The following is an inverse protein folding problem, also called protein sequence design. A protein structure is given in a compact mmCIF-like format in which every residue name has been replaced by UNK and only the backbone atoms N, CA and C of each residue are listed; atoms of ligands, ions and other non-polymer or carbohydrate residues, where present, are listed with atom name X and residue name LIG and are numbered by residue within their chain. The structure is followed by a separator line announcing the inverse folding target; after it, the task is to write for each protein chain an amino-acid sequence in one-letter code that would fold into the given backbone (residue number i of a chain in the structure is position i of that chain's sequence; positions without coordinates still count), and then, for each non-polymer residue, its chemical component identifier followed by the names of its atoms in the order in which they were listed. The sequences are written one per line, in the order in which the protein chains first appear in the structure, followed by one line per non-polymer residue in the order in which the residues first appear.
data_IF_604163062176
#
_entry.id   IF_604163062176
#
_cell.length_a   1.000
_cell.length_b   1.000
_cell.length_c   1.000
_cell.angle_alpha   90.00
_cell.angle_beta   90.00
_cell.angle_gamma   90.00
#
_symmetry.space_group_name_H-M   'P 1'
#
loop_
_entity.id
_entity.type
_entity.pdbx_description
1 polymer ?
#
# COMPACT_ATOMS: atom_id res chain seq x y z
N UNK A 1 50.07 4.88 -12.68
CA UNK A 1 48.48 5.47 -12.94
C UNK A 1 48.19 5.33 -11.21
N UNK A 2 47.49 6.70 -10.76
CA UNK A 2 47.03 6.44 -9.02
C UNK A 2 47.45 7.19 -8.13
N UNK A 3 47.36 8.33 -7.83
CA UNK A 3 47.39 9.24 -7.24
C UNK A 3 46.65 10.59 -6.96
N UNK A 4 45.49 10.88 -8.06
CA UNK A 4 45.33 12.01 -8.50
C UNK A 4 43.87 12.27 -7.26
N UNK A 5 43.45 11.19 -6.84
CA UNK A 5 42.08 11.34 -5.81
C UNK A 5 42.88 12.24 -4.60
N UNK A 6 43.84 11.95 -3.93
CA UNK A 6 44.43 12.14 -2.91
C UNK A 6 45.06 13.76 -2.88
N UNK A 7 45.23 14.17 -3.82
CA UNK A 7 45.42 15.58 -4.35
C UNK A 7 44.79 16.47 -4.67
N UNK A 8 43.85 16.13 -5.18
CA UNK A 8 42.13 16.77 -5.94
C UNK A 8 41.60 17.41 -4.45
N UNK A 9 41.75 16.04 -3.38
CA UNK A 9 41.52 16.54 -2.18
C UNK A 9 42.19 17.64 -0.98
N UNK A 10 43.16 18.03 -1.26
CA UNK A 10 44.13 19.00 -0.41
C UNK A 10 43.84 20.14 -1.54
N UNK A 11 43.64 20.41 -2.84
CA UNK A 11 42.97 21.54 -4.00
C UNK A 11 41.98 22.02 -3.39
N UNK A 12 41.26 21.29 -2.64
CA UNK A 12 39.61 21.68 -2.46
C UNK A 12 39.97 23.18 -0.96
N UNK A 13 40.40 24.26 -2.06
CA UNK A 13 40.30 25.78 -1.62
C UNK A 13 39.10 26.21 -1.20
N UNK A 14 38.00 24.86 -0.67
CA UNK A 14 36.80 25.67 -0.54
C UNK A 14 36.93 26.08 1.22
N UNK A 15 36.23 27.21 1.11
CA UNK A 15 36.10 28.07 2.15
C UNK A 15 35.25 26.75 3.45
N UNK A 16 35.51 27.12 4.71
CA UNK A 16 34.49 26.47 5.86
C UNK A 16 32.94 26.55 5.43
N UNK A 17 32.72 27.39 5.03
CA UNK A 17 31.26 27.71 4.74
C UNK A 17 30.54 26.48 3.56
N UNK A 18 31.46 26.48 2.04
CA UNK A 18 31.35 25.74 1.29
C UNK A 18 31.08 23.86 1.57
N UNK A 19 32.04 23.98 2.81
CA UNK A 19 32.21 22.42 2.96
C UNK A 19 31.17 22.36 4.15
N UNK A 20 30.37 23.29 5.08
CA UNK A 20 28.95 23.25 5.58
C UNK A 20 28.10 23.25 4.79
N UNK A 21 28.17 24.08 3.73
CA UNK A 21 27.12 23.97 2.87
C UNK A 21 26.97 22.84 1.82
N UNK A 22 27.76 21.38 1.54
CA UNK A 22 27.78 20.41 0.62
C UNK A 22 27.49 19.34 1.87
N UNK A 23 27.83 19.96 3.30
CA UNK A 23 27.44 18.82 3.93
C UNK A 23 25.77 18.72 4.46
N UNK A 24 25.48 20.34 4.53
CA UNK A 24 23.62 20.66 4.64
C UNK A 24 22.85 19.75 3.09
N UNK A 25 23.52 19.92 1.87
CA UNK A 25 22.74 20.10 0.86
C UNK A 25 23.04 18.14 1.16
N UNK A 26 24.00 17.73 1.16
CA UNK A 26 24.09 15.70 1.25
C UNK A 26 23.14 15.58 2.64
N UNK A 27 22.78 16.06 3.66
CA UNK A 27 21.74 15.65 4.43
C UNK A 27 20.37 15.77 4.35
N UNK A 28 20.32 16.94 3.40
CA UNK A 28 18.69 17.60 2.70
C UNK A 28 18.46 16.82 1.77
N UNK A 29 19.56 16.25 1.14
CA UNK A 29 19.22 15.26 -0.03
C UNK A 29 18.91 13.88 0.40
N UNK A 30 20.13 13.37 1.30
CA UNK A 30 19.83 12.23 2.26
C UNK A 30 18.29 11.80 2.96
N UNK A 31 18.09 13.04 3.29
CA UNK A 31 16.38 13.64 4.21
C UNK A 31 15.33 12.76 3.12
N UNK A 32 15.27 14.01 1.62
CA UNK A 32 14.69 13.85 0.89
C UNK A 32 14.77 12.55 0.09
N UNK A 33 15.13 11.35 0.35
CA UNK A 33 15.52 10.23 -0.15
C UNK A 33 14.88 9.17 0.92
N UNK A 34 15.20 9.63 1.75
CA UNK A 34 14.46 8.59 2.83
C UNK A 34 13.36 9.20 3.26
N UNK A 35 12.68 10.27 2.68
CA UNK A 35 11.14 10.51 2.89
C UNK A 35 10.48 9.95 1.33
N UNK A 36 11.00 9.71 0.40
CA UNK A 36 11.09 9.50 -0.65
C UNK A 36 11.22 8.15 -1.11
N UNK A 37 11.61 7.33 0.22
CA UNK A 37 11.20 5.82 0.14
C UNK A 37 9.98 5.95 0.77
N UNK A 38 8.62 6.12 0.90
CA UNK A 38 7.63 5.28 1.15
C UNK A 38 7.71 3.81 0.97
N UNK A 39 7.38 2.42 1.92
CA UNK A 39 7.49 1.42 1.36
C UNK A 39 6.29 1.29 0.31
N UNK A 40 6.59 0.78 -0.55
CA UNK A 40 6.08 0.36 -1.78
C UNK A 40 4.46 -0.15 -1.66
N UNK A 41 3.25 0.84 -1.14
CA UNK A 41 2.60 0.33 -0.85
C UNK A 41 1.97 -0.95 -1.32
N UNK A 42 2.03 -2.23 -1.31
CA UNK A 42 1.71 -3.38 -2.02
C UNK A 42 0.52 -3.48 -2.28
N UNK A 43 -0.43 -2.96 -3.09
CA UNK A 43 -1.42 -3.04 -4.01
C UNK A 43 -1.73 -4.72 -4.56
N UNK A 44 -2.74 -5.60 -4.04
CA UNK A 44 -3.11 -6.58 -4.22
C UNK A 44 -4.89 -6.71 -5.02
N UNK A 45 -4.44 -6.85 -5.97
CA UNK A 45 -5.78 -6.79 -7.17
C UNK A 45 -6.29 -7.98 -7.33
N UNK A 46 -6.07 -9.18 -6.81
CA UNK A 46 -6.43 -10.68 -6.87
C UNK A 46 -6.51 -10.94 -4.65
N UNK A 47 -7.70 -11.29 -4.76
CA UNK A 47 -8.22 -11.67 -3.33
C UNK A 47 -7.05 -13.25 -2.78
N UNK A 48 -6.68 -13.91 -3.71
CA UNK A 48 -6.21 -15.11 -3.17
C UNK A 48 -4.70 -15.20 -2.94
N UNK A 49 -4.18 -13.35 -3.46
CA UNK A 49 -2.62 -13.22 -3.24
C UNK A 49 -2.79 -12.54 -1.86
N UNK A 50 -3.78 -12.13 -1.27
CA UNK A 50 -3.87 -11.12 -0.51
C UNK A 50 -3.91 -11.98 1.09
N UNK A 51 -2.94 -11.64 2.17
CA UNK A 51 -2.69 -12.19 3.51
C UNK A 51 -4.02 -12.57 4.55
N UNK A 52 -4.61 -13.46 4.75
CA UNK A 52 -5.73 -13.88 5.30
C UNK A 52 -6.26 -12.67 6.21
N UNK A 53 -5.07 -11.99 7.21
CA UNK A 53 -5.90 -11.08 8.15
C UNK A 53 -6.48 -10.00 7.38
N UNK A 54 -5.98 -9.37 6.09
CA UNK A 54 -6.13 -7.83 5.18
C UNK A 54 -7.48 -8.42 4.86
N UNK A 55 -7.73 -9.67 4.20
CA UNK A 55 -8.94 -9.78 3.28
C UNK A 55 -10.07 -9.29 4.27
N UNK A 56 -10.59 -8.81 5.49
CA UNK A 56 -11.85 -8.23 6.09
C UNK A 56 -11.41 -7.35 6.66
N UNK A 57 -9.76 -6.67 6.62
CA UNK A 57 -9.45 -5.25 7.88
C UNK A 57 -10.45 -4.25 6.88
N UNK A 58 -9.77 -2.95 7.41
CA UNK A 58 -9.91 -1.82 6.57
C UNK A 58 -8.74 -1.42 5.75
N UNK A 59 -8.25 -2.48 5.57
CA UNK A 59 -7.12 -1.96 4.31
C UNK A 59 -7.34 -2.60 3.17
N UNK A 60 -8.57 -3.62 2.99
CA UNK A 60 -9.41 -3.91 1.91
C UNK A 60 -10.63 -3.42 1.88
N UNK A 61 -10.94 -3.23 0.00
CA UNK A 61 -12.04 -2.18 -0.31
C UNK A 61 -12.37 -3.01 -1.41
N UNK A 62 -13.86 -3.16 -0.63
CA UNK A 62 -14.94 -3.79 -1.90
C UNK A 62 -15.45 -3.34 -2.70
N UNK A 63 -16.37 -3.42 -3.75
CA UNK A 63 -17.47 -3.33 -4.34
C UNK A 63 -18.56 -3.33 -3.66
N UNK A 64 -19.87 -2.33 -3.28
CA UNK A 64 -21.09 -2.89 -2.71
C UNK A 64 -21.71 -2.34 -3.98
N UNK A 65 -22.81 -3.15 -4.79
CA UNK A 65 -23.67 -2.91 -5.64
C UNK A 65 -25.16 -3.04 -4.61
N UNK A 66 -25.92 -1.98 -4.57
CA UNK A 66 -26.77 -2.54 -3.93
C UNK A 66 -28.08 -2.65 -5.35
N UNK A 67 -28.78 -3.78 -4.99
CA UNK A 67 -29.22 -4.08 -5.95
C UNK A 67 -30.75 -3.33 -6.28
N UNK A 68 -31.33 -2.51 -5.09
CA UNK A 68 -32.32 -2.17 -4.84
C UNK A 68 -32.47 -0.51 -5.82
N UNK A 69 -31.57 -0.05 -4.97
CA UNK A 69 -30.97 1.83 -6.05
C UNK A 69 -30.58 1.52 -6.87
N UNK A 70 -29.84 0.76 -7.10
CA UNK A 70 -28.79 0.29 -8.44
C UNK A 70 -27.70 1.11 -8.48
N UNK A 71 -27.39 1.76 -7.50
CA UNK A 71 -25.83 2.36 -7.40
C UNK A 71 -25.13 1.22 -6.60
N UNK A 72 -23.91 1.51 -6.95
CA UNK A 72 -22.16 0.92 -6.88
C UNK A 72 -21.35 2.26 -5.69
N UNK A 73 -21.01 1.68 -4.39
CA UNK A 73 -20.45 2.06 -3.83
C UNK A 73 -19.05 1.25 -3.18
N UNK A 74 -18.69 1.35 -1.95
CA UNK A 74 -16.89 1.07 -2.05
C UNK A 74 -17.18 0.87 -0.36
N UNK A 75 -17.04 -0.29 0.03
CA UNK A 75 -17.29 -0.69 1.14
C UNK A 75 -15.56 -1.41 2.36
N UNK A 76 -15.36 -0.94 3.13
CA UNK A 76 -14.18 -1.80 3.63
C UNK A 76 -14.95 -3.21 4.16
N UNK A 77 -13.62 -3.96 3.88
CA UNK A 77 -13.58 -5.32 4.33
C UNK A 77 -14.08 -6.07 5.93
N UNK A 78 -14.06 -4.74 6.89
CA UNK A 78 -15.08 -5.05 8.35
C UNK A 78 -16.63 -5.01 7.93
N UNK A 79 -16.81 -4.01 7.12
CA UNK A 79 -18.10 -3.90 6.59
C UNK A 79 -18.58 -5.06 6.02
N UNK A 80 -17.66 -5.74 4.60
CA UNK A 80 -18.00 -7.12 3.52
C UNK A 80 -18.14 -7.85 4.32
N UNK A 81 -17.36 -8.00 5.97
CA UNK A 81 -17.42 -9.51 6.90
C UNK A 81 -18.92 -9.53 7.30
N UNK A 82 -19.42 -7.98 7.86
CA UNK A 82 -20.92 -8.20 8.23
C UNK A 82 -22.06 -8.29 7.72
N UNK A 83 -21.92 -8.22 6.40
CA UNK A 83 -22.59 -8.38 5.48
C UNK A 83 -23.00 -9.75 4.82
N UNK A 84 -21.92 -10.76 5.35
CA UNK A 84 -22.07 -12.25 5.26
C UNK A 84 -22.70 -12.95 5.96
N UNK A 85 -22.43 -12.14 7.30
CA UNK A 85 -23.38 -12.21 8.53
C UNK A 85 -22.97 -13.85 8.80
N UNK A 86 -24.22 -14.80 8.73
CA UNK A 86 -24.21 -16.39 9.65
C UNK A 86 -23.84 -17.02 8.74
N UNK A 87 -22.87 -16.56 7.10
CA UNK A 87 -23.11 -17.38 6.23
C UNK A 87 -21.57 -17.74 6.24
N UNK A 88 -21.35 -18.71 7.50
CA UNK A 88 -19.80 -19.32 7.56
C UNK A 88 -18.62 -19.85 6.71
N UNK A 89 -19.64 -20.44 5.78
CA UNK A 89 -18.87 -20.96 4.08
C UNK A 89 -18.78 -20.04 3.10
N UNK A 90 -18.99 -18.90 3.48
CA UNK A 90 -18.90 -17.85 2.28
C UNK A 90 -17.77 -17.29 2.93
N UNK A 91 -17.51 -17.07 4.17
CA UNK A 91 -16.73 -16.27 4.66
C UNK A 91 -15.39 -17.28 4.59
N UNK A 92 -15.23 -18.39 5.12
CA UNK A 92 -14.38 -19.31 4.56
C UNK A 92 -13.47 -19.33 3.32
N UNK A 93 -14.47 -19.44 2.08
CA UNK A 93 -14.13 -19.69 0.67
C UNK A 93 -13.28 -18.02 0.71
N UNK A 94 -13.90 -17.10 0.85
CA UNK A 94 -12.93 -15.54 0.80
C UNK A 94 -11.69 -15.82 1.16
N UNK A 95 -11.66 -16.25 3.16
CA UNK A 95 -10.50 -16.20 3.73
C UNK A 95 -9.58 -17.34 2.13
N UNK A 96 -9.81 -18.08 2.10
CA UNK A 96 -9.08 -19.01 1.26
C UNK A 96 -8.84 -18.48 0.17
N UNK A 97 -9.22 -17.25 -0.60
CA UNK A 97 -9.29 -16.68 -1.79
C UNK A 97 -10.15 -17.69 -2.73
N UNK A 98 -10.74 -18.59 -2.78
CA UNK A 98 -11.43 -19.28 -3.70
C UNK A 98 -12.75 -18.36 -3.92
N UNK A 99 -13.23 -17.39 -3.14
CA UNK A 99 -14.46 -16.64 -3.63
C UNK A 99 -13.80 -15.23 -3.68
N UNK A 100 -14.24 -14.33 -4.78
CA UNK A 100 -13.70 -13.05 -4.70
C UNK A 100 -15.13 -12.15 -4.53
N UNK A 101 -15.99 -12.87 -5.08
CA UNK A 101 -18.07 -11.97 -4.42
C UNK A 101 -18.74 -12.65 -3.91
N UNK A 102 -19.38 -11.86 -3.22
CA UNK A 102 -20.95 -12.95 -2.81
C UNK A 102 -22.15 -11.91 -2.91
N UNK A 103 -23.41 -12.36 -2.99
CA UNK A 103 -24.22 -11.83 -2.63
C UNK A 103 -25.09 -12.12 -1.70
N UNK A 104 -25.57 -10.74 -1.69
CA UNK A 104 -27.08 -10.76 0.00
C UNK A 104 -27.98 -10.87 -0.73
N UNK A 105 -28.87 -10.67 0.01
CA UNK A 105 -30.83 -10.65 -0.48
C UNK A 105 -30.73 -8.86 -1.04
N UNK A 106 -30.07 -8.06 -0.76
CA UNK A 106 -30.11 -6.84 -1.25
C UNK A 106 -29.06 -6.24 -2.13
N UNK A 107 -28.01 -6.71 -1.79
CA UNK A 107 -26.61 -6.37 -2.51
C UNK A 107 -25.64 -7.52 -3.19
N UNK A 108 -24.69 -6.86 -3.94
CA UNK A 108 -23.76 -7.77 -4.95
C UNK A 108 -22.29 -7.37 -4.31
N UNK A 109 -21.60 -8.08 -3.65
CA UNK A 109 -20.40 -7.24 -2.97
C UNK A 109 -18.94 -8.20 -3.69
N UNK A 110 -18.12 -7.71 -4.16
CA UNK A 110 -17.24 -7.72 -5.09
C UNK A 110 -15.85 -7.06 -4.26
N UNK A 111 -14.59 -8.22 -4.33
CA UNK A 111 -13.36 -7.95 -3.78
C UNK A 111 -12.78 -6.75 -5.16
N UNK A 112 -12.06 -5.92 -4.65
CA UNK A 112 -11.57 -4.50 -5.43
C UNK A 112 -10.48 -4.67 -5.76
N UNK A 113 -9.19 -4.25 -4.18
CA UNK A 113 -7.97 -4.55 -3.89
C UNK A 113 -8.29 -4.20 -2.31
N UNK A 114 -6.50 -4.45 -1.83
CA UNK A 114 -6.12 -4.65 -0.49
C UNK A 114 -4.23 -4.15 -0.86
N UNK A 115 -4.46 -2.86 -0.03
CA UNK A 115 -2.91 -2.39 0.29
C UNK A 115 -2.82 -2.66 1.72
N UNK A 116 -1.62 -2.94 1.29
CA UNK A 116 -0.39 -3.22 2.80
C UNK A 116 0.33 -2.65 2.39
#
# INVERSE_FOLDING_TARGET
MKNNNAEEMLLNNASLEDLIKMKIEKEFMAELEKSKKEPLKKVYKNISEVPQDIIFSKKAVYRYFNRNTKCETFIDGVQAEALIGIQNNVREKMLKGELSAFTTDEAYVKFDKATV
#
